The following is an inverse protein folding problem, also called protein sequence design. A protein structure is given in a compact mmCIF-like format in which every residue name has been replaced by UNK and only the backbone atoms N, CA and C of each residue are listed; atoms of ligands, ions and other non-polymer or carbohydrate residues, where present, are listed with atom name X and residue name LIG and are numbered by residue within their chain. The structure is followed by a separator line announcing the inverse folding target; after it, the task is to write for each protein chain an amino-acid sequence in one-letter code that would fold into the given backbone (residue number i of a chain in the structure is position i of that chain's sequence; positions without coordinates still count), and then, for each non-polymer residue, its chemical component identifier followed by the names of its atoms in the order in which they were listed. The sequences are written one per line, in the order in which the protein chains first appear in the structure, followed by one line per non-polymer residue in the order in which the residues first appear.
data_IF_064364939163
#
_entry.id   IF_064364939163
#
_cell.length_a   1.000
_cell.length_b   1.000
_cell.length_c   1.000
_cell.angle_alpha   90.00
_cell.angle_beta   90.00
_cell.angle_gamma   90.00
#
_symmetry.space_group_name_H-M   'P 1'
#
loop_
_entity.id
_entity.type
_entity.pdbx_description
1 polymer ?
#
# COMPACT_ATOMS: atom_id res chain seq x y z
N UNK A 1 -17.70 49.20 54.32
CA UNK A 1 -18.13 47.55 54.07
C UNK A 1 -17.41 46.48 53.18
N UNK A 2 -16.48 46.25 53.47
CA UNK A 2 -15.94 44.29 52.55
C UNK A 2 -15.11 45.00 51.56
N UNK A 3 -14.29 44.47 51.06
CA UNK A 3 -13.01 43.47 51.24
C UNK A 3 -12.46 42.95 50.42
N UNK A 4 -11.22 42.93 50.40
CA UNK A 4 -10.14 42.45 49.38
C UNK A 4 -10.33 40.71 49.41
N UNK A 5 -9.66 40.95 47.73
CA UNK A 5 -9.01 39.29 47.39
C UNK A 5 -8.38 39.40 46.13
N UNK A 6 -7.48 39.43 46.38
CA UNK A 6 -6.51 38.77 45.21
C UNK A 6 -6.49 37.23 44.98
N UNK A 7 -6.31 37.31 43.89
CA UNK A 7 -6.01 35.65 43.15
C UNK A 7 -6.16 35.86 41.87
N UNK A 8 -5.56 35.34 40.90
CA UNK A 8 -4.54 34.68 40.83
C UNK A 8 -4.83 33.03 40.56
N UNK A 9 -5.00 32.76 39.49
CA UNK A 9 -4.89 32.08 37.94
C UNK A 9 -4.72 32.34 36.94
N UNK A 10 -3.67 31.80 36.36
CA UNK A 10 -2.80 30.59 36.09
C UNK A 10 -3.51 30.92 34.26
N UNK A 11 -2.09 30.77 33.51
CA UNK A 11 -2.28 30.83 31.99
C UNK A 11 -2.74 29.39 31.75
N UNK A 12 -3.92 28.92 30.90
CA UNK A 12 -3.90 26.91 30.59
C UNK A 12 -3.68 27.32 29.38
N UNK A 13 -2.12 27.26 28.68
CA UNK A 13 -1.49 26.74 27.70
C UNK A 13 -2.01 24.94 27.76
N UNK A 14 -3.27 24.63 26.94
CA UNK A 14 -3.28 23.80 26.04
C UNK A 14 -2.35 23.13 25.54
N UNK A 15 -1.63 22.40 25.72
CA UNK A 15 -0.40 21.55 25.15
C UNK A 15 -1.33 20.00 24.38
N UNK A 16 -2.01 19.75 23.44
CA UNK A 16 -2.61 18.63 23.54
C UNK A 16 -1.41 17.98 22.85
N UNK A 17 -1.08 16.86 23.19
CA UNK A 17 0.41 16.06 22.94
C UNK A 17 -0.80 14.78 22.30
N UNK A 18 -1.43 14.36 21.28
CA UNK A 18 -1.88 13.57 21.18
C UNK A 18 -1.16 12.23 21.19
N UNK A 19 -0.69 11.42 21.98
CA UNK A 19 0.58 10.60 21.52
C UNK A 19 -0.62 9.13 20.98
N UNK A 20 -0.32 9.12 19.95
CA UNK A 20 -0.86 7.90 19.63
C UNK A 20 -0.23 7.02 19.71
N UNK A 21 -0.30 5.91 21.00
CA UNK A 21 -0.04 4.54 21.28
C UNK A 21 -1.14 3.46 20.30
N UNK A 22 -0.06 3.06 19.35
CA UNK A 22 -0.55 2.13 18.36
C UNK A 22 -0.01 1.10 19.31
N UNK A 23 -0.55 0.57 20.25
CA UNK A 23 -0.22 -1.13 20.66
C UNK A 23 -0.17 -2.33 19.44
N UNK A 24 0.99 -2.29 18.98
CA UNK A 24 0.68 -3.87 17.69
C UNK A 24 0.01 -5.12 18.33
N UNK A 25 -1.29 -5.09 17.91
CA UNK A 25 -2.38 -6.33 18.31
C UNK A 25 -2.53 -6.81 17.02
N UNK A 26 -2.08 -8.17 16.43
CA UNK A 26 -2.49 -8.29 14.94
C UNK A 26 -3.90 -8.43 14.36
N UNK A 27 -4.07 -6.97 13.78
CA UNK A 27 -5.34 -6.80 13.27
C UNK A 27 -5.49 -7.90 12.08
N UNK A 28 -6.63 -8.89 12.39
CA UNK A 28 -7.23 -9.33 11.47
C UNK A 28 -8.04 -8.46 10.76
N UNK A 29 -7.67 -8.18 9.10
CA UNK A 29 -8.29 -7.35 8.50
C UNK A 29 -9.76 -7.42 8.64
N UNK A 30 -10.32 -6.83 8.36
CA UNK A 30 -12.15 -6.83 8.21
C UNK A 30 -11.73 -7.16 6.97
N UNK A 31 -13.29 -8.05 6.78
CA UNK A 31 -13.37 -8.50 5.46
C UNK A 31 -13.98 -7.41 4.48
N UNK A 32 -13.41 -7.62 3.34
CA UNK A 32 -13.46 -6.39 2.32
C UNK A 32 -12.74 -5.44 2.15
N UNK A 33 -11.29 -5.36 3.34
CA UNK A 33 -10.26 -4.50 3.63
C UNK A 33 -9.46 -4.74 2.50
N UNK A 34 -9.02 -4.34 1.74
CA UNK A 34 -7.26 -4.97 1.44
C UNK A 34 -6.69 -4.42 2.20
N UNK A 35 -5.35 -5.42 1.95
CA UNK A 35 -3.96 -5.02 2.85
C UNK A 35 -3.01 -3.76 2.57
N UNK A 36 -3.07 -3.64 1.60
CA UNK A 36 -2.85 -2.12 0.96
C UNK A 36 -3.69 -2.02 -0.25
N UNK A 37 -3.81 -0.53 -0.47
CA UNK A 37 -4.60 -0.14 -1.65
C UNK A 37 -3.42 1.06 -2.45
N UNK A 38 -2.82 1.53 -3.51
CA UNK A 38 -2.84 2.13 -3.92
C UNK A 38 -3.28 3.32 -4.86
N UNK A 39 -3.53 4.76 -3.93
CA UNK A 39 -4.77 5.70 -3.87
C UNK A 39 -5.87 5.15 -4.68
N UNK A 40 -6.45 5.84 -5.59
CA UNK A 40 -8.02 5.48 -6.00
C UNK A 40 -8.19 4.37 -7.11
N UNK A 41 -6.32 4.46 -7.46
CA UNK A 41 -6.27 3.63 -8.58
C UNK A 41 -6.53 1.83 -8.63
N UNK A 42 -6.48 1.97 -7.12
CA UNK A 42 -6.62 0.16 -7.38
C UNK A 42 -8.34 -0.55 -7.09
N UNK A 43 -8.09 -1.64 -7.94
CA UNK A 43 -9.38 -2.23 -7.69
C UNK A 43 -9.39 -3.72 -7.02
N UNK A 44 -10.28 -3.75 -5.89
CA UNK A 44 -9.79 -5.43 -5.53
C UNK A 44 -10.96 -6.49 -6.73
N UNK A 45 -10.45 -7.43 -6.70
CA UNK A 45 -10.85 -8.04 -7.08
C UNK A 45 -11.43 -9.39 -6.28
N UNK A 46 -10.57 -10.06 -5.79
CA UNK A 46 -10.42 -10.86 -4.34
C UNK A 46 -9.77 -10.18 -3.09
N UNK A 47 -10.48 -10.09 -2.29
CA UNK A 47 -9.69 -9.99 -0.74
C UNK A 47 -9.67 -11.30 -0.25
N UNK A 48 -8.31 -11.26 0.40
CA UNK A 48 -8.24 -11.91 1.35
C UNK A 48 -8.29 -13.82 0.95
N UNK A 49 -7.69 -14.05 -0.36
CA UNK A 49 -7.97 -15.09 -0.71
C UNK A 49 -6.32 -16.26 -0.22
N UNK A 50 -6.85 -17.22 0.02
CA UNK A 50 -5.74 -18.08 0.22
C UNK A 50 -5.62 -19.33 -0.16
N UNK A 51 -6.50 -19.92 -1.17
CA UNK A 51 -6.27 -20.70 -1.97
C UNK A 51 -6.54 -20.45 -3.90
N UNK A 52 -6.37 -21.25 -4.55
CA UNK A 52 -6.63 -21.23 -5.96
C UNK A 52 -8.44 -21.17 -6.19
N UNK A 53 -9.00 -22.46 -5.26
CA UNK A 53 -10.04 -22.72 -5.17
C UNK A 53 -11.18 -21.32 -4.24
N UNK A 54 -10.47 -19.95 -4.21
CA UNK A 54 -10.68 -18.87 -3.44
C UNK A 54 -10.98 -18.09 -4.91
N UNK A 55 -10.15 -18.44 -5.80
CA UNK A 55 -10.07 -17.28 -7.28
C UNK A 55 -11.39 -17.67 -7.66
N UNK A 56 -11.61 -19.21 -7.94
CA UNK A 56 -12.43 -20.23 -8.74
C UNK A 56 -13.78 -19.63 -8.32
N UNK A 57 -13.89 -19.67 -6.98
CA UNK A 57 -15.44 -18.77 -6.29
C UNK A 57 -15.55 -17.89 -6.65
N UNK A 58 -14.77 -17.28 -6.94
CA UNK A 58 -14.64 -15.78 -7.20
C UNK A 58 -14.96 -15.09 -8.95
N UNK A 59 -14.62 -16.23 -9.52
CA UNK A 59 -14.77 -16.38 -11.25
C UNK A 59 -13.31 -15.49 -11.71
N UNK A 60 -12.65 -15.73 -11.31
CA UNK A 60 -11.08 -15.34 -11.75
C UNK A 60 -10.67 -16.48 -12.71
N UNK A 61 -10.39 -16.14 -13.79
CA UNK A 61 -10.29 -16.83 -14.87
C UNK A 61 -8.63 -17.90 -15.25
N UNK A 62 -8.98 -19.40 -15.23
CA UNK A 62 -7.84 -19.90 -15.21
C UNK A 62 -6.92 -19.54 -14.09
N UNK A 63 -7.32 -19.60 -12.68
CA UNK A 63 -7.11 -19.50 -12.00
C UNK A 63 -5.22 -20.31 -11.55
N UNK A 64 -5.14 -21.63 -11.45
CA UNK A 64 -4.75 -22.57 -11.38
C UNK A 64 -3.04 -21.89 -12.75
N UNK A 65 -3.64 -21.22 -13.40
CA UNK A 65 -2.11 -20.69 -14.39
C UNK A 65 -2.18 -19.52 -13.61
N UNK A 66 -1.91 -18.97 -12.41
CA UNK A 66 -1.37 -18.01 -12.28
C UNK A 66 0.14 -17.51 -11.07
N UNK A 67 0.79 -17.26 -11.31
CA UNK A 67 1.83 -17.51 -10.98
C UNK A 67 1.97 -16.48 -9.47
N UNK A 68 1.53 -17.28 -8.16
CA UNK A 68 1.06 -16.96 -6.96
C UNK A 68 2.34 -17.30 -6.72
N UNK A 69 3.26 -16.57 -5.84
CA UNK A 69 4.20 -16.25 -5.22
C UNK A 69 4.26 -17.58 -3.60
N UNK A 70 4.70 -19.05 -3.77
CA UNK A 70 4.70 -19.83 -2.37
C UNK A 70 4.29 -19.34 -0.94
N UNK A 71 5.23 -18.70 -0.51
CA UNK A 71 5.19 -17.71 0.39
C UNK A 71 3.64 -16.69 0.67
N UNK A 72 3.39 -16.14 -0.08
CA UNK A 72 2.09 -15.32 -0.07
C UNK A 72 0.96 -15.91 0.25
N UNK A 73 0.87 -16.16 1.88
CA UNK A 73 -0.35 -16.99 3.04
C UNK A 73 -1.88 -16.52 2.72
N UNK A 74 -2.23 -15.18 2.45
CA UNK A 74 -2.78 -14.73 1.97
C UNK A 74 -3.01 -13.53 1.46
N UNK A 75 -3.51 -13.33 0.12
CA UNK A 75 -3.18 -12.27 -0.21
C UNK A 75 -4.42 -11.53 -0.84
N UNK A 76 -4.53 -10.82 -1.32
CA UNK A 76 -5.85 -9.91 -2.64
C UNK A 76 -5.13 -9.85 -3.84
N UNK A 77 -6.39 -10.22 -4.43
CA UNK A 77 -5.80 -10.10 -6.15
C UNK A 77 -6.76 -8.97 -6.31
N UNK A 78 -5.69 -7.81 -7.38
CA UNK A 78 -6.15 -6.84 -7.43
C UNK A 78 -6.34 -6.47 -9.07
N UNK A 79 -6.80 -5.29 -9.78
CA UNK A 79 -6.24 -4.89 -10.99
C UNK A 79 -6.37 -2.80 -10.64
N UNK A 80 -4.84 -2.39 -11.92
CA UNK A 80 -5.36 -0.98 -11.45
C UNK A 80 -5.74 -0.19 -12.05
N UNK A 81 -5.86 0.88 -12.35
CA UNK A 81 -6.43 2.14 -13.22
C UNK A 81 -4.90 2.69 -13.27
N UNK A 82 -3.92 2.13 -14.28
CA UNK A 82 -3.23 2.88 -14.63
C UNK A 82 -2.77 4.35 -15.28
N UNK A 83 -4.19 4.50 -15.69
CA UNK A 83 -3.60 6.18 -16.19
C UNK A 83 -3.75 7.05 -15.07
N UNK A 84 -5.02 6.33 -13.92
CA UNK A 84 -5.19 7.58 -12.68
C UNK A 84 -3.59 7.19 -12.00
N UNK A 85 -3.10 6.15 -11.67
CA UNK A 85 -2.37 6.13 -10.93
C UNK A 85 -0.72 6.84 -11.94
N UNK A 86 -0.71 6.63 -13.04
CA UNK A 86 0.75 7.73 -13.61
C UNK A 86 0.30 9.33 -13.33
N UNK A 87 -1.29 9.31 -13.26
CA UNK A 87 -1.00 11.28 -12.77
C UNK A 87 -1.06 11.73 -11.22
N UNK A 88 -1.11 10.58 -10.80
CA UNK A 88 -1.15 10.32 -8.94
C UNK A 88 0.82 10.60 -8.66
N UNK A 89 1.51 9.61 -9.18
CA UNK A 89 2.64 9.42 -9.46
C UNK A 89 3.57 10.56 -9.52
N UNK A 90 3.04 11.12 -10.70
CA UNK A 90 3.66 12.07 -11.52
C UNK A 90 3.49 13.40 -10.16
N UNK A 91 2.49 13.43 -9.60
CA UNK A 91 2.47 14.66 -8.28
C UNK A 91 3.50 14.25 -7.46
N UNK A 92 4.42 13.48 -7.44
CA UNK A 92 5.14 13.12 -6.68
C UNK A 92 4.55 12.99 -5.06
N UNK A 93 3.52 12.91 -4.62
CA UNK A 93 2.67 12.17 -3.51
C UNK A 93 1.76 11.49 -4.12
N UNK A 94 1.75 10.14 -3.02
CA UNK A 94 0.77 8.99 -3.70
C UNK A 94 0.14 8.95 -2.05
N UNK A 95 -1.21 8.66 -2.33
CA UNK A 95 -1.60 7.91 -1.09
C UNK A 95 -2.01 6.60 -1.21
N UNK A 96 -1.43 5.99 0.28
CA UNK A 96 -1.43 4.58 0.78
C UNK A 96 -2.29 4.24 1.30
N UNK A 97 -3.39 3.07 1.46
CA UNK A 97 -4.46 2.82 2.49
C UNK A 97 -3.84 1.52 2.78
N UNK A 98 -2.92 1.20 4.10
CA UNK A 98 -2.77 -0.09 4.27
C UNK A 98 -4.26 -0.29 5.38
N UNK A 99 -4.59 -1.76 5.67
CA UNK A 99 -5.79 -2.14 6.10
C UNK A 99 -6.63 -0.99 6.69
N UNK A 100 -7.08 -0.32 5.29
CA UNK A 100 -7.86 0.70 5.41
C UNK A 100 -7.17 2.19 6.03
N UNK A 101 -6.42 2.22 7.06
CA UNK A 101 -5.32 3.76 7.06
C UNK A 101 -4.82 4.13 6.09
N UNK A 102 -5.05 5.62 5.92
CA UNK A 102 -4.33 6.35 4.98
C UNK A 102 -3.36 6.92 5.22
N UNK A 103 -2.08 6.95 4.48
CA UNK A 103 -0.37 7.13 4.74
C UNK A 103 -0.82 7.96 3.53
N UNK A 104 0.15 9.18 3.31
CA UNK A 104 0.70 10.26 2.94
C UNK A 104 2.10 9.47 2.21
N UNK A 105 2.75 9.43 0.81
CA UNK A 105 4.04 8.96 0.73
C UNK A 105 4.72 9.96 -0.15
N UNK A 106 5.51 10.50 -0.05
CA UNK A 106 6.61 11.25 -0.71
C UNK A 106 7.18 10.21 -1.87
N UNK A 107 6.83 10.25 -3.11
CA UNK A 107 7.92 9.15 -4.19
C UNK A 107 8.68 10.20 -5.11
N UNK A 108 9.72 9.86 -5.27
CA UNK A 108 10.83 10.41 -6.56
C UNK A 108 11.05 9.09 -7.47
N UNK A 109 11.32 9.77 -8.56
CA UNK A 109 11.45 9.06 -9.96
C UNK A 109 12.36 8.47 -9.69
N UNK A 110 13.56 7.29 -9.59
CA UNK A 110 14.32 7.13 -9.55
C UNK A 110 15.43 7.16 -11.15
N UNK A 111 16.84 7.95 -11.03
CA UNK A 111 17.24 8.05 -12.36
C UNK A 111 17.80 6.98 -12.84
N UNK A 112 17.83 6.02 -13.45
CA UNK A 112 18.39 5.16 -14.18
C UNK A 112 18.66 6.08 -15.97
N UNK A 113 19.94 5.64 -16.14
CA UNK A 113 20.43 6.06 -17.73
C UNK A 113 18.66 6.10 -19.10
N UNK A 114 19.01 7.24 -19.13
CA UNK A 114 17.79 7.38 -20.56
C UNK A 114 17.71 6.64 -21.28
N UNK A 115 16.57 5.30 -20.54
CA UNK A 115 15.72 4.45 -22.17
C UNK A 115 14.52 4.88 -21.65
N UNK A 116 13.80 5.50 -22.41
CA UNK A 116 12.33 5.41 -23.26
C UNK A 116 12.00 4.07 -23.16
N UNK A 117 11.39 3.33 -22.76
CA UNK A 117 11.26 1.95 -22.97
C UNK A 117 9.88 2.06 -21.46
N UNK A 118 9.25 3.36 -21.46
CA UNK A 118 8.02 3.34 -20.79
C UNK A 118 7.95 2.48 -19.64
N UNK A 119 9.34 2.14 -18.89
CA UNK A 119 9.33 1.79 -17.41
C UNK A 119 9.73 2.79 -16.61
N UNK A 120 8.99 3.16 -15.14
CA UNK A 120 9.70 4.12 -14.52
C UNK A 120 9.77 3.32 -13.23
N UNK A 121 10.63 3.58 -12.25
CA UNK A 121 10.69 3.40 -11.22
C UNK A 121 10.92 4.68 -10.12
N UNK A 122 9.94 4.28 -8.75
CA UNK A 122 10.18 5.55 -7.71
C UNK A 122 10.65 4.66 -5.97
N UNK A 123 11.29 5.32 -5.39
CA UNK A 123 11.55 5.77 -4.51
C UNK A 123 10.81 6.49 -3.63
N UNK A 124 10.64 6.20 -2.44
CA UNK A 124 9.64 6.83 -1.71
C UNK A 124 9.79 6.90 0.30
N UNK A 125 9.02 7.47 0.74
CA UNK A 125 8.61 6.94 1.97
C UNK A 125 7.87 8.07 2.56
N UNK A 126 7.01 6.93 3.70
CA UNK A 126 5.27 7.45 4.30
C UNK A 126 5.61 8.75 5.09
N UNK A 127 5.09 10.02 4.63
CA UNK A 127 5.56 11.19 6.09
C UNK A 127 4.98 11.01 7.51
N UNK A 128 5.55 11.13 8.44
CA UNK A 128 5.95 10.94 9.58
C UNK A 128 5.72 9.31 10.14
N UNK A 129 6.73 9.01 9.46
CA UNK A 129 6.90 7.55 9.82
C UNK A 129 8.50 7.14 9.74
N UNK A 130 9.41 6.99 10.31
CA UNK A 130 10.52 6.65 10.86
C UNK A 130 10.73 5.73 9.65
N UNK A 131 10.56 3.65 10.36
CA UNK A 131 10.75 3.24 9.48
C UNK A 131 9.58 2.64 8.43
N UNK A 132 10.01 3.24 7.35
CA UNK A 132 8.90 2.99 6.02
C UNK A 132 10.32 3.30 4.85
N UNK A 133 9.63 2.57 3.43
CA UNK A 133 10.40 2.44 2.76
C UNK A 133 9.77 2.29 1.88
N UNK A 134 9.51 2.74 0.37
CA UNK A 134 8.29 2.48 -0.68
C UNK A 134 9.42 3.01 -1.77
N UNK A 135 9.26 1.26 -2.53
CA UNK A 135 9.74 1.29 -4.07
C UNK A 135 8.57 0.66 -5.11
N UNK A 136 8.39 1.52 -6.01
CA UNK A 136 7.24 1.16 -7.09
C UNK A 136 8.00 1.00 -8.50
N UNK A 137 7.63 -0.11 -9.48
CA UNK A 137 8.25 0.14 -10.83
C UNK A 137 6.79 0.10 -11.13
N UNK A 138 6.67 1.14 -12.06
CA UNK A 138 5.35 1.24 -13.19
C UNK A 138 5.32 1.21 -14.27
N UNK A 139 5.03 0.53 -15.54
CA UNK A 139 4.55 0.46 -17.05
C UNK A 139 3.70 0.74 -17.61
N UNK A 140 3.26 0.35 -19.29
CA UNK A 140 1.91 0.96 -19.39
C UNK A 140 0.67 -0.10 -18.88
N UNK A 141 0.74 -1.16 -18.69
CA UNK A 141 0.06 -1.84 -17.64
C UNK A 141 0.55 -2.46 -16.28
N UNK A 142 1.34 -2.62 -15.87
CA UNK A 142 1.94 -3.25 -14.77
C UNK A 142 2.38 -1.86 -13.47
N UNK A 143 1.98 -2.35 -12.29
CA UNK A 143 2.38 -2.01 -11.36
C UNK A 143 3.33 -3.23 -10.11
N UNK A 144 4.21 -2.97 -9.92
CA UNK A 144 5.32 -3.76 -8.93
C UNK A 144 5.66 -3.03 -7.81
N UNK A 145 6.32 -3.84 -7.04
CA UNK A 145 7.09 -3.14 -5.92
C UNK A 145 6.91 -3.50 -4.49
N UNK A 146 7.31 -2.86 -3.80
CA UNK A 146 7.06 -2.93 -2.36
C UNK A 146 6.94 -1.97 -1.47
N UNK A 147 5.91 -1.74 -0.28
CA UNK A 147 5.60 -0.67 0.44
C UNK A 147 6.47 -1.24 2.00
N UNK A 148 7.27 -1.00 3.04
CA UNK A 148 7.46 -1.46 4.01
C UNK A 148 7.00 -0.12 5.30
N UNK A 149 6.45 -1.02 6.39
CA UNK A 149 5.99 -0.17 7.19
C UNK A 149 6.32 -0.82 8.62
N UNK A 150 7.27 -0.12 9.05
CA UNK A 150 8.34 -1.13 10.48
C UNK A 150 8.39 -2.24 9.95
N UNK A 151 7.99 -3.48 10.82
CA UNK A 151 8.38 -5.02 10.31
C UNK A 151 7.55 -5.52 9.31
N UNK A 152 6.69 -5.26 8.47
CA UNK A 152 5.88 -5.33 7.61
C UNK A 152 6.06 -5.02 6.29
N UNK A 153 5.73 -5.87 4.96
CA UNK A 153 6.50 -5.46 4.23
C UNK A 153 5.48 -6.02 3.33
N UNK A 154 4.62 -4.89 2.54
CA UNK A 154 3.53 -5.03 1.57
C UNK A 154 4.24 -5.36 0.23
N UNK A 155 3.81 -6.66 -0.62
CA UNK A 155 4.51 -6.81 -1.51
C UNK A 155 3.50 -6.64 -3.02
N UNK A 156 3.44 -6.15 -4.07
CA UNK A 156 2.29 -5.94 -5.46
C UNK A 156 3.54 -6.79 -6.44
N UNK A 157 2.56 -7.88 -7.04
CA UNK A 157 3.39 -8.56 -7.82
C UNK A 157 2.49 -8.68 -9.01
N UNK A 158 2.50 -8.64 -10.57
CA UNK A 158 1.90 -9.50 -11.38
C UNK A 158 1.73 -11.01 -11.70
N UNK A 159 0.85 -11.54 -11.72
CA UNK A 159 0.55 -12.73 -11.32
C UNK A 159 0.03 -13.14 -12.74
N UNK A 160 -0.43 -12.23 -13.63
CA UNK A 160 -0.74 -13.04 -15.35
C UNK A 160 0.26 -13.52 -16.16
N UNK A 161 0.16 -15.36 -16.80
CA UNK A 161 0.67 -15.64 -17.67
C UNK A 161 1.08 -14.34 -18.66
N UNK A 162 2.51 -14.14 -19.45
CA UNK A 162 2.21 -12.81 -20.24
C UNK A 162 2.09 -12.52 -21.18
N UNK A 163 0.93 -13.92 -22.02
CA UNK A 163 0.33 -13.85 -23.21
C UNK A 163 -1.28 -13.64 -22.94
N UNK A 164 -1.17 -13.64 -21.80
CA UNK A 164 -2.68 -13.07 -21.13
C UNK A 164 -2.28 -11.43 -20.69
N UNK A 165 -1.10 -10.99 -20.07
CA UNK A 165 -0.85 -9.60 -19.53
C UNK A 165 -1.12 -8.75 -20.37
N UNK A 166 -0.41 -9.34 -21.52
CA UNK A 166 -0.39 -8.64 -22.94
C UNK A 166 -1.20 -8.03 -23.61
N UNK A 167 -2.07 -8.94 -23.23
CA UNK A 167 -3.61 -8.38 -23.71
C UNK A 167 -4.74 -7.74 -23.12
N UNK A 168 -3.81 -7.31 -21.88
CA UNK A 168 -4.92 -6.29 -20.68
C UNK A 168 -4.27 -5.22 -20.86
N UNK A 169 -5.37 -4.43 -20.50
CA UNK A 169 -5.22 -3.00 -20.18
C UNK A 169 -4.89 -2.82 -18.58
N UNK A 170 -5.72 -3.90 -18.13
CA UNK A 170 -5.35 -4.14 -16.53
C UNK A 170 -4.96 -5.75 -16.15
N UNK A 171 -3.47 -6.19 -16.26
CA UNK A 171 -3.27 -7.09 -15.83
C UNK A 171 -3.52 -7.58 -14.57
N UNK A 172 -4.21 -8.39 -13.83
CA UNK A 172 -4.05 -9.21 -12.71
C UNK A 172 -2.79 -9.17 -11.79
N UNK A 173 -2.66 -8.49 -10.59
CA UNK A 173 -2.20 -8.03 -9.72
C UNK A 173 -2.66 -8.87 -8.14
N UNK A 174 -1.26 -9.52 -7.68
CA UNK A 174 -1.59 -10.10 -6.03
C UNK A 174 -0.76 -9.01 -5.12
N UNK A 175 -1.62 -8.49 -4.17
CA UNK A 175 -0.56 -7.69 -3.42
C UNK A 175 -0.73 -8.60 -1.42
N UNK A 176 0.18 -8.77 -1.22
CA UNK A 176 0.21 -9.30 -0.06
C UNK A 176 1.08 -8.92 1.16
N UNK A 177 0.85 -9.18 2.64
CA UNK A 177 1.98 -8.71 3.43
C UNK A 177 2.85 -10.02 3.95
N UNK A 178 4.28 -9.28 4.30
CA UNK A 178 5.09 -10.37 4.50
C UNK A 178 5.39 -9.70 5.91
N UNK A 179 5.60 -10.49 6.87
CA UNK A 179 6.66 -10.01 7.94
C UNK A 179 7.94 -10.69 7.93
N UNK A 180 9.25 -9.43 7.59
CA UNK A 180 10.82 -9.55 7.64
C UNK A 180 11.05 -10.63 8.99
N UNK A 181 11.67 -11.76 9.02
CA UNK A 181 12.78 -11.82 10.49
C UNK A 181 13.29 -10.20 10.25
N UNK A 182 13.88 -9.40 11.34
CA UNK A 182 14.55 -8.24 10.70
C UNK A 182 16.05 -8.54 10.78
N UNK A 183 16.60 -8.48 9.56
CA UNK A 183 18.27 -8.58 9.13
C UNK A 183 18.61 -7.19 9.80
N UNK A 184 19.30 -6.64 10.68
CA UNK A 184 20.87 -6.01 11.58
C UNK A 184 21.91 -6.38 10.80
#
# INVERSE_FOLDING_TARGET
MRRSLIGGVALLVCVIVIAAVVLGAGAQNPAGVPVLAVGDSTHVVVAGATSVSDLADAGVPAPDELRIPKDAGRYDIVTFDHAALSREIAGGTLLLRVRGTEYLVEVHRMNFEQIDDGIDSYEGRIVGVGESDVLLTTSENGLIGSVTLGRETFRIEGVEPRARAERSASPLHIIYSSRGAGWF
#
